data_IF_791999460590
#
_entry.id   IF_791999460590
#
_cell.length_a   1.000
_cell.length_b   1.000
_cell.length_c   1.000
_cell.angle_alpha   90.00
_cell.angle_beta   90.00
_cell.angle_gamma   90.00
#
_symmetry.space_group_name_H-M   'P 1'
#
loop_
_entity.id
_entity.type
_entity.pdbx_description
1 polymer ?
#
# COMPACT_ATOMS: atom_id res chain seq x y z
N UNK A 1 13.26 -27.57 36.62
CA UNK A 1 13.28 -26.42 36.49
C UNK A 1 11.62 -26.15 34.97
N UNK A 2 10.61 -25.68 36.50
CA UNK A 2 9.69 -24.94 35.93
C UNK A 2 9.42 -24.06 34.84
N UNK A 3 8.62 -24.08 33.76
CA UNK A 3 8.04 -23.00 32.58
C UNK A 3 7.04 -23.11 33.32
N UNK A 4 6.17 -21.72 34.04
CA UNK A 4 5.15 -21.27 34.46
C UNK A 4 3.66 -21.90 33.24
N UNK A 5 2.87 -22.89 34.13
CA UNK A 5 1.53 -22.96 33.68
C UNK A 5 0.91 -21.93 33.10
N UNK A 6 0.58 -21.61 32.08
CA UNK A 6 -0.24 -20.18 31.55
C UNK A 6 -1.68 -20.67 31.62
N UNK A 7 -2.10 -20.32 33.39
CA UNK A 7 -3.34 -19.70 33.47
C UNK A 7 -4.04 -18.60 33.07
N UNK A 8 -4.99 -18.96 31.84
CA UNK A 8 -5.16 -17.42 31.50
C UNK A 8 -4.90 -16.78 30.66
N UNK A 9 -4.67 -17.55 29.06
CA UNK A 9 -5.51 -16.56 27.74
C UNK A 9 -6.97 -16.87 27.68
N UNK A 10 -7.40 -15.78 28.03
CA UNK A 10 -8.97 -15.75 27.86
C UNK A 10 -8.65 -15.80 25.96
N UNK A 11 -9.48 -16.85 25.55
CA UNK A 11 -9.83 -16.88 23.98
C UNK A 11 -9.06 -18.48 23.39
N UNK A 12 -9.47 -18.78 22.59
CA UNK A 12 -9.37 -19.93 21.83
C UNK A 12 -7.45 -20.12 21.55
N UNK A 13 -7.19 -20.88 21.52
CA UNK A 13 -5.53 -20.90 20.61
C UNK A 13 -5.71 -20.29 19.56
N UNK A 14 -4.91 -19.74 18.41
CA UNK A 14 -4.65 -19.66 17.09
C UNK A 14 -4.63 -21.09 16.31
N UNK A 15 -4.08 -21.59 16.63
CA UNK A 15 -4.52 -23.05 16.28
C UNK A 15 -5.95 -23.75 16.04
N UNK A 16 -6.22 -23.55 17.32
CA UNK A 16 -7.81 -24.28 17.76
C UNK A 16 -8.61 -23.34 16.69
N UNK A 17 -8.73 -21.67 17.10
CA UNK A 17 -9.18 -20.64 16.10
C UNK A 17 -9.35 -21.32 14.25
N UNK A 18 -8.42 -21.23 13.99
CA UNK A 18 -8.17 -21.93 12.61
C UNK A 18 -8.43 -23.30 12.13
N UNK A 19 -7.90 -23.97 13.03
CA UNK A 19 -8.49 -25.62 12.81
C UNK A 19 -10.65 -25.32 12.81
N UNK A 20 -11.25 -24.28 13.85
CA UNK A 20 -12.43 -24.37 13.70
C UNK A 20 -12.99 -23.76 12.68
N UNK A 21 -12.11 -22.40 12.24
CA UNK A 21 -12.77 -21.84 10.70
C UNK A 21 -12.43 -22.90 9.77
N UNK A 22 -11.49 -24.05 9.55
CA UNK A 22 -11.24 -25.06 8.37
C UNK A 22 -12.87 -25.90 8.39
N UNK A 23 -13.10 -25.91 9.61
CA UNK A 23 -13.83 -27.35 10.35
C UNK A 23 -15.13 -26.56 9.12
N UNK A 24 -15.41 -25.05 9.65
CA UNK A 24 -16.60 -24.70 9.33
C UNK A 24 -17.02 -24.31 7.67
N UNK A 25 -15.76 -24.51 7.03
CA UNK A 25 -15.63 -24.01 5.53
C UNK A 25 -15.28 -25.60 4.69
N UNK A 26 -15.61 -26.92 5.71
CA UNK A 26 -14.86 -28.07 5.22
C UNK A 26 -13.48 -28.18 4.17
N UNK A 27 -12.84 -27.25 4.87
CA UNK A 27 -11.06 -27.55 4.34
C UNK A 27 -10.68 -28.34 5.07
N UNK A 28 -9.13 -29.03 4.68
CA UNK A 28 -8.65 -30.09 5.18
C UNK A 28 -7.50 -29.13 5.79
N UNK A 29 -6.79 -29.34 6.69
CA UNK A 29 -5.64 -28.60 7.38
C UNK A 29 -4.27 -29.05 6.14
N UNK A 30 -4.27 -28.53 4.78
CA UNK A 30 -3.41 -28.81 3.75
C UNK A 30 -2.75 -27.46 3.41
N UNK A 31 -1.28 -27.64 3.34
CA UNK A 31 -0.78 -26.39 2.85
C UNK A 31 -1.72 -25.78 1.78
N UNK A 32 -1.47 -24.53 1.39
CA UNK A 32 -2.04 -24.21 -0.03
C UNK A 32 -1.43 -24.69 -1.28
N UNK A 33 -2.33 -25.19 -2.40
CA UNK A 33 -1.40 -25.56 -3.43
C UNK A 33 -0.37 -24.71 -4.36
N UNK A 34 -1.15 -23.28 -4.13
CA UNK A 34 0.01 -22.25 -4.66
C UNK A 34 -0.21 -21.28 -3.11
N UNK A 35 1.38 -21.37 -2.65
CA UNK A 35 2.15 -20.54 -1.77
C UNK A 35 1.57 -18.54 -2.48
N UNK A 36 0.73 -17.88 -1.88
CA UNK A 36 0.62 -16.76 -1.73
C UNK A 36 2.13 -16.02 -1.83
N UNK A 37 2.43 -15.08 -2.58
CA UNK A 37 4.02 -14.89 -3.25
C UNK A 37 4.42 -14.08 -2.35
N UNK A 38 3.34 -13.19 -1.79
CA UNK A 38 3.86 -11.57 -0.65
C UNK A 38 4.03 -12.40 0.60
N UNK A 39 3.21 -13.61 0.79
CA UNK A 39 4.09 -14.46 1.87
C UNK A 39 5.29 -15.19 2.42
N UNK A 40 5.54 -15.57 0.73
CA UNK A 40 6.72 -16.07 0.79
C UNK A 40 8.21 -15.33 0.52
N UNK A 41 7.92 -14.19 0.15
CA UNK A 41 9.12 -13.07 -0.29
C UNK A 41 9.95 -13.12 1.13
N UNK A 42 11.07 -13.31 0.99
CA UNK A 42 11.56 -13.06 2.44
C UNK A 42 12.26 -11.63 2.30
N UNK A 43 12.80 -10.98 3.66
CA UNK A 43 13.08 -9.25 4.17
C UNK A 43 13.93 -8.88 2.93
N UNK A 44 15.02 -9.60 2.85
CA UNK A 44 15.96 -8.91 1.81
C UNK A 44 15.52 -8.77 0.25
N UNK A 45 14.19 -9.58 -0.27
CA UNK A 45 14.00 -9.53 -1.73
C UNK A 45 12.84 -7.97 -1.81
N UNK A 46 12.11 -8.05 -0.36
CA UNK A 46 11.10 -6.95 -0.22
C UNK A 46 11.79 -5.88 -0.33
N UNK A 47 12.40 -5.50 0.49
CA UNK A 47 13.48 -4.54 0.55
C UNK A 47 14.25 -3.97 -0.59
N UNK A 48 14.89 -5.08 -1.80
CA UNK A 48 15.02 -4.64 -3.52
C UNK A 48 13.99 -4.49 -4.09
N UNK A 49 12.88 -4.85 -4.10
CA UNK A 49 11.50 -4.75 -4.20
C UNK A 49 11.06 -3.22 -3.74
N UNK A 50 11.16 -2.41 -2.88
CA UNK A 50 11.71 -1.66 -2.22
C UNK A 50 12.02 -0.18 -2.93
N UNK A 51 13.31 -0.70 -3.12
CA UNK A 51 14.72 0.14 -3.62
C UNK A 51 14.14 0.62 -5.05
N UNK A 52 13.48 -0.57 -6.10
CA UNK A 52 13.59 -0.76 -7.26
C UNK A 52 12.22 0.86 -7.43
N UNK A 53 11.10 0.07 -6.45
CA UNK A 53 10.12 0.74 -6.66
C UNK A 53 10.30 2.55 -6.44
N UNK A 54 11.35 2.74 -5.38
CA UNK A 54 11.40 3.72 -5.45
C UNK A 54 12.31 4.72 -5.98
N UNK A 55 13.38 3.54 -6.74
CA UNK A 55 13.84 4.70 -7.77
C UNK A 55 13.24 4.58 -9.43
N UNK A 56 12.34 3.55 -9.87
CA UNK A 56 11.28 3.90 -11.14
C UNK A 56 10.23 5.42 -10.53
N UNK A 57 9.86 5.18 -9.21
CA UNK A 57 9.53 6.44 -8.96
C UNK A 57 10.11 8.06 -8.76
N UNK A 58 11.58 8.16 -8.52
CA UNK A 58 11.95 8.77 -8.79
C UNK A 58 12.49 9.44 -10.08
N UNK A 59 12.78 8.01 -11.36
CA UNK A 59 12.97 8.42 -12.65
C UNK A 59 11.80 8.89 -13.54
N UNK A 60 10.39 8.71 -12.81
CA UNK A 60 9.53 8.53 -13.67
C UNK A 60 8.48 10.00 -13.16
N UNK A 61 8.73 10.07 -11.89
CA UNK A 61 8.02 10.86 -10.98
C UNK A 61 7.40 12.25 -12.13
N UNK A 62 8.45 13.29 -13.19
CA UNK A 62 7.80 14.23 -14.15
C UNK A 62 6.65 13.64 -14.63
N UNK A 63 7.00 12.25 -15.46
CA UNK A 63 5.99 11.91 -16.29
C UNK A 63 4.66 11.42 -15.76
N UNK A 64 4.42 11.13 -14.72
CA UNK A 64 3.70 10.49 -13.76
C UNK A 64 3.14 12.09 -13.35
N UNK A 65 3.23 13.04 -13.06
CA UNK A 65 2.52 14.24 -12.28
C UNK A 65 1.87 14.70 -13.42
N UNK A 66 2.84 14.73 -15.28
CA UNK A 66 2.18 14.75 -16.16
C UNK A 66 0.72 14.18 -16.27
N UNK A 67 0.72 13.19 -15.91
CA UNK A 67 -0.11 11.82 -16.21
C UNK A 67 -1.23 12.64 -15.59
N UNK A 68 -0.69 12.76 -14.36
CA UNK A 68 -2.01 13.19 -13.33
C UNK A 68 -2.44 14.75 -13.51
N UNK A 69 -1.71 15.23 -14.34
CA UNK A 69 -2.89 16.49 -14.37
C UNK A 69 -3.48 16.36 -15.77
N UNK A 70 -3.22 15.53 -16.75
CA UNK A 70 -4.32 15.42 -18.01
C UNK A 70 -5.41 14.38 -17.89
N UNK A 71 -5.45 13.40 -16.52
CA UNK A 71 -6.52 12.77 -15.56
C UNK A 71 -7.24 13.90 -14.90
N UNK A 72 -6.78 14.92 -14.83
CA UNK A 72 -7.68 15.70 -13.61
C UNK A 72 -7.89 16.50 -14.35
N UNK A 73 -7.60 17.02 -15.37
CA UNK A 73 -8.20 18.07 -16.38
C UNK A 73 -9.63 17.64 -17.26
N UNK A 74 -9.53 16.44 -17.79
CA UNK A 74 -9.87 15.30 -18.06
C UNK A 74 -11.66 15.37 -16.97
N UNK A 75 -11.21 15.39 -15.93
CA UNK A 75 -12.32 14.87 -14.54
C UNK A 75 -12.53 16.48 -14.64
N UNK A 76 -12.84 17.44 -15.03
CA UNK A 76 -12.84 18.97 -14.95
C UNK A 76 -12.19 19.45 -13.98
N UNK A 77 -11.02 19.10 -13.14
CA UNK A 77 -10.30 19.53 -12.50
C UNK A 77 -9.37 20.91 -13.31
N UNK A 78 -9.35 21.90 -12.36
CA UNK A 78 -8.35 23.09 -13.09
C UNK A 78 -6.97 22.51 -12.28
N UNK A 79 -6.17 21.99 -12.84
CA UNK A 79 -4.75 21.32 -12.31
C UNK A 79 -4.03 22.26 -13.23
N UNK A 80 -2.91 23.15 -12.18
CA UNK A 80 -2.09 24.06 -12.53
C UNK A 80 -0.62 23.66 -12.15
N UNK A 81 0.40 22.83 -13.07
CA UNK A 81 1.65 22.81 -12.80
C UNK A 81 2.58 23.92 -12.95
N UNK A 82 2.65 24.46 -11.75
CA UNK A 82 3.46 25.48 -10.97
C UNK A 82 5.43 24.38 -11.56
N UNK A 83 5.84 25.55 -11.95
CA UNK A 83 7.59 25.38 -11.55
C UNK A 83 8.06 25.29 -10.76
N UNK A 84 7.70 26.44 -9.88
CA UNK A 84 8.18 26.66 -8.39
C UNK A 84 7.29 27.35 -8.07
N UNK A 85 7.50 27.87 -6.65
CA UNK A 85 6.95 28.56 -5.73
C UNK A 85 6.22 30.18 -5.88
N UNK A 86 6.80 30.79 -6.25
CA UNK A 86 7.10 32.12 -7.26
C UNK A 86 5.36 32.06 -8.62
N UNK A 87 5.75 31.05 -9.49
CA UNK A 87 4.80 31.00 -10.39
C UNK A 87 3.26 30.45 -9.86
N UNK A 88 3.31 29.27 -8.96
CA UNK A 88 2.35 28.82 -7.89
C UNK A 88 1.34 30.17 -7.34
N UNK A 89 1.88 30.97 -6.93
CA UNK A 89 1.93 32.01 -6.19
C UNK A 89 0.88 33.37 -7.10
N UNK A 90 1.54 33.47 -8.82
CA UNK A 90 0.90 33.79 -9.43
C UNK A 90 -0.63 33.76 -10.22
N UNK A 91 0.05 32.10 -10.52
CA UNK A 91 -1.03 31.35 -10.61
C UNK A 91 -2.92 31.43 -9.92
N UNK A 92 -2.26 31.58 -8.80
CA UNK A 92 -3.35 31.68 -7.75
C UNK A 92 -3.95 33.27 -7.53
N UNK A 93 -3.23 34.53 -7.57
CA UNK A 93 -3.72 35.51 -8.01
C UNK A 93 -4.43 35.82 -9.07
N UNK A 94 -3.85 35.16 -10.31
CA UNK A 94 -4.91 35.38 -11.44
C UNK A 94 -6.29 34.89 -11.39
N UNK A 95 -6.08 33.64 -10.50
CA UNK A 95 -7.22 32.69 -10.40
C UNK A 95 -8.43 33.54 -9.24
N UNK A 96 -7.89 34.05 -8.62
CA UNK A 96 -8.35 35.27 -7.28
C UNK A 96 -8.93 36.82 -7.70
N UNK A 97 -8.36 37.11 -8.99
CA UNK A 97 -9.08 38.21 -9.57
C UNK A 97 -10.22 37.63 -10.61
N UNK A 98 -10.11 36.45 -11.33
CA UNK A 98 -10.92 36.34 -12.25
C UNK A 98 -12.09 35.58 -11.77
N UNK A 99 -12.16 35.62 -10.41
CA UNK A 99 -13.31 34.78 -9.95
C UNK A 99 -14.31 35.66 -9.29
#
# INVERSE_FOLDING_TARGET
MTTPESSELLGVSKEEFLQSVREALGRSNVPPSQPYPRLTDTLPELEKQAAQIRQHLEENLPALLDKLADMAGKGGWNVHRASGVEEAIAYIETVARES
#
